data_IF_434643786141
#
_entry.id   IF_434643786141
#
_cell.length_a   1.000
_cell.length_b   1.000
_cell.length_c   1.000
_cell.angle_alpha   90.00
_cell.angle_beta   90.00
_cell.angle_gamma   90.00
#
_symmetry.space_group_name_H-M   'P 1'
#
loop_
_entity.id
_entity.type
_entity.pdbx_description
1 polymer ?
#
# COMPACT_ATOMS: atom_id res chain seq x y z
N UNK A 1 -98.00 -43.36 21.28
CA UNK A 1 -97.52 -44.15 21.63
C UNK A 1 -95.94 -43.84 22.04
N UNK A 2 -95.14 -44.39 23.12
CA UNK A 2 -94.46 -44.77 23.60
C UNK A 2 -93.12 -43.47 22.81
N UNK A 3 -92.34 -42.40 24.15
CA UNK A 3 -91.76 -41.97 24.15
C UNK A 3 -90.35 -42.40 24.27
N UNK A 4 -89.10 -42.07 23.37
CA UNK A 4 -87.76 -42.74 23.45
C UNK A 4 -86.97 -41.50 23.77
N UNK A 5 -86.64 -41.71 25.18
CA UNK A 5 -85.49 -40.57 26.35
C UNK A 5 -83.85 -41.21 25.58
N UNK A 6 -83.69 -39.85 25.09
CA UNK A 6 -82.24 -39.70 24.38
C UNK A 6 -81.50 -39.10 25.45
N UNK A 7 -80.37 -40.18 26.17
CA UNK A 7 -79.85 -39.32 26.92
C UNK A 7 -78.21 -38.41 26.09
N UNK A 8 -78.19 -37.52 26.72
CA UNK A 8 -77.13 -36.98 25.98
C UNK A 8 -75.43 -36.68 26.89
N UNK A 9 -75.09 -37.40 26.59
CA UNK A 9 -73.71 -37.76 27.76
C UNK A 9 -72.80 -36.54 27.28
N UNK A 10 -72.85 -35.37 27.99
CA UNK A 10 -71.47 -34.24 28.11
C UNK A 10 -70.62 -34.97 28.13
N UNK A 11 -69.36 -35.43 27.29
CA UNK A 11 -68.63 -35.48 27.26
C UNK A 11 -67.73 -34.02 27.38
N UNK A 12 -67.33 -33.61 28.86
CA UNK A 12 -66.66 -32.59 29.08
C UNK A 12 -65.13 -33.04 28.83
N UNK A 13 -64.54 -32.29 27.73
CA UNK A 13 -62.80 -32.32 27.29
C UNK A 13 -61.93 -31.51 28.35
N UNK A 14 -61.67 -31.75 29.45
CA UNK A 14 -60.51 -30.98 30.42
C UNK A 14 -59.20 -31.54 29.23
N UNK A 15 -58.98 -30.10 28.69
CA UNK A 15 -57.60 -29.98 28.30
C UNK A 15 -56.65 -29.74 29.05
N UNK A 16 -56.07 -30.32 29.61
CA UNK A 16 -55.06 -29.98 30.55
C UNK A 16 -53.95 -29.22 29.47
N UNK A 17 -53.90 -28.22 30.05
CA UNK A 17 -52.91 -27.23 29.62
C UNK A 17 -51.62 -27.48 30.57
N UNK A 18 -50.72 -28.26 29.64
CA UNK A 18 -49.49 -28.66 30.32
C UNK A 18 -48.87 -27.31 29.88
N UNK A 19 -48.87 -25.97 30.86
CA UNK A 19 -48.18 -24.77 30.96
C UNK A 19 -46.38 -25.64 31.34
N UNK A 20 -46.03 -25.78 30.48
CA UNK A 20 -44.48 -26.08 30.89
C UNK A 20 -43.92 -24.82 30.85
N UNK A 21 -43.49 -24.51 32.35
CA UNK A 21 -43.00 -23.61 33.38
C UNK A 21 -41.75 -24.13 32.72
N UNK A 22 -41.36 -23.06 31.41
CA UNK A 22 -39.83 -23.27 30.81
C UNK A 22 -39.00 -22.47 31.99
N UNK A 23 -38.44 -22.69 33.01
CA UNK A 23 -37.65 -22.21 33.70
C UNK A 23 -36.53 -21.15 32.69
N UNK A 24 -36.62 -19.96 33.11
CA UNK A 24 -35.76 -18.96 32.16
C UNK A 24 -34.54 -18.51 33.65
N UNK A 25 -33.33 -18.29 32.42
CA UNK A 25 -32.12 -18.01 32.90
C UNK A 25 -31.63 -16.63 32.23
N UNK A 26 -31.03 -15.74 33.28
CA UNK A 26 -30.31 -14.40 32.70
C UNK A 26 -28.49 -14.76 32.10
N UNK A 27 -28.42 -14.29 31.12
CA UNK A 27 -27.13 -14.69 30.56
C UNK A 27 -26.65 -13.07 30.68
N UNK A 28 -25.56 -12.71 31.40
CA UNK A 28 -24.92 -11.19 31.21
C UNK A 28 -24.17 -11.37 30.73
N UNK A 29 -23.44 -10.64 29.50
CA UNK A 29 -22.25 -10.18 29.04
C UNK A 29 -22.05 -8.57 29.28
N UNK A 30 -20.29 -9.12 29.95
CA UNK A 30 -19.78 -7.47 29.77
C UNK A 30 -18.60 -7.26 29.08
N UNK A 31 -17.62 -6.41 28.42
CA UNK A 31 -16.71 -6.05 28.57
C UNK A 31 -15.28 -5.57 29.89
N UNK A 32 -14.21 -6.09 29.64
CA UNK A 32 -13.79 -5.31 30.83
C UNK A 32 -12.88 -4.11 30.99
N UNK A 33 -13.06 -3.30 29.56
CA UNK A 33 -13.25 -2.43 29.07
C UNK A 33 -13.87 -1.98 27.99
N UNK A 34 -14.89 -1.26 28.19
CA UNK A 34 -15.70 -0.58 27.21
C UNK A 34 -15.49 0.45 25.96
N UNK A 35 -14.19 0.73 26.23
CA UNK A 35 -13.73 1.52 25.38
C UNK A 35 -12.75 0.31 24.32
N UNK A 36 -12.58 -1.10 25.12
CA UNK A 36 -11.36 -1.62 23.93
C UNK A 36 -12.43 -2.87 23.32
N UNK A 37 -13.52 -3.00 23.11
CA UNK A 37 -14.59 -3.74 22.54
C UNK A 37 -15.50 -3.77 22.79
N UNK A 38 -16.55 -4.48 22.71
CA UNK A 38 -18.10 -4.98 22.98
C UNK A 38 -18.72 -5.67 22.80
N UNK A 39 -19.29 -6.79 23.64
CA UNK A 39 -20.29 -7.78 23.96
C UNK A 39 -21.60 -8.28 23.25
N UNK A 40 -21.75 -8.80 22.48
CA UNK A 40 -23.51 -9.51 22.32
C UNK A 40 -23.73 -10.80 22.40
N UNK A 41 -24.85 -10.83 22.83
CA UNK A 41 -25.67 -12.58 23.49
C UNK A 41 -25.93 -12.57 24.58
N UNK A 42 -26.26 -11.53 24.99
CA UNK A 42 -26.99 -11.31 26.61
C UNK A 42 -28.15 -11.48 26.39
N UNK A 43 -28.62 -12.13 27.81
CA UNK A 43 -30.48 -12.14 27.48
C UNK A 43 -31.30 -12.72 28.78
N UNK A 44 -32.18 -13.28 28.26
CA UNK A 44 -32.89 -14.18 29.26
C UNK A 44 -33.54 -15.35 27.97
N UNK A 45 -33.15 -16.38 28.87
CA UNK A 45 -33.22 -17.79 27.50
C UNK A 45 -33.90 -18.78 28.26
N UNK A 46 -34.42 -19.91 27.84
CA UNK A 46 -34.96 -20.63 28.12
C UNK A 46 -34.25 -21.82 28.72
N UNK A 47 -33.74 -23.01 30.01
CA UNK A 47 -33.42 -23.87 30.21
C UNK A 47 -32.98 -24.84 29.12
N UNK A 48 -31.69 -24.80 28.85
CA UNK A 48 -31.50 -26.19 27.75
C UNK A 48 -30.93 -25.10 26.24
N UNK A 49 -31.52 -24.28 25.88
CA UNK A 49 -31.41 -23.26 25.08
C UNK A 49 -30.16 -23.08 24.47
N UNK A 50 -29.69 -22.53 23.52
CA UNK A 50 -28.14 -22.24 23.58
C UNK A 50 -28.45 -20.94 23.15
N UNK A 51 -27.49 -19.90 23.88
CA UNK A 51 -26.88 -18.61 23.57
C UNK A 51 -25.55 -18.65 22.79
N UNK A 52 -25.41 -17.12 21.95
CA UNK A 52 -24.15 -17.21 21.37
C UNK A 52 -23.46 -15.89 21.73
N UNK A 53 -22.46 -16.36 22.04
CA UNK A 53 -21.95 -15.24 22.55
C UNK A 53 -20.30 -14.36 21.99
N UNK A 54 -20.69 -13.38 21.72
CA UNK A 54 -19.70 -12.92 20.35
C UNK A 54 -19.28 -10.92 21.16
N UNK A 55 -17.54 -11.62 21.01
CA UNK A 55 -16.47 -10.35 21.48
C UNK A 55 -16.16 -9.78 20.29
N UNK A 56 -16.32 -8.33 20.03
CA UNK A 56 -16.18 -7.34 19.19
C UNK A 56 -15.18 -6.12 20.16
N UNK A 57 -14.01 -6.71 19.36
CA UNK A 57 -12.88 -5.42 19.74
C UNK A 57 -12.77 -4.49 18.95
N UNK A 58 -12.68 -3.23 19.56
CA UNK A 58 -12.64 -2.06 18.91
C UNK A 58 -10.93 -1.77 18.15
N UNK A 59 -10.60 -1.21 17.30
CA UNK A 59 -9.52 -0.68 16.54
C UNK A 59 -8.38 -0.97 17.39
N UNK A 60 -7.35 -1.26 17.35
CA UNK A 60 -6.39 -1.58 17.80
C UNK A 60 -6.44 -2.41 19.09
N UNK A 61 -7.51 -3.41 19.28
CA UNK A 61 -7.88 -3.76 20.31
C UNK A 61 -7.52 -5.36 20.20
N UNK A 62 -7.69 -6.51 20.66
CA UNK A 62 -8.05 -8.04 20.31
C UNK A 62 -8.64 -8.55 21.49
N UNK A 63 -9.48 -9.78 21.17
CA UNK A 63 -10.20 -10.28 22.79
C UNK A 63 -9.27 -11.70 22.88
N UNK A 64 -9.26 -11.92 24.10
CA UNK A 64 -8.16 -12.90 24.54
C UNK A 64 -8.76 -14.14 25.34
N UNK A 65 -9.71 -13.81 25.80
CA UNK A 65 -10.69 -14.64 26.48
C UNK A 65 -11.78 -14.49 27.47
N UNK A 66 -13.16 -15.15 27.26
CA UNK A 66 -14.08 -14.98 28.42
C UNK A 66 -13.13 -15.43 29.78
N UNK A 67 -13.50 -14.80 31.28
CA UNK A 67 -13.71 -14.81 32.58
C UNK A 67 -14.15 -16.49 32.80
N UNK A 68 -13.90 -16.96 31.70
CA UNK A 68 -13.69 -18.73 32.49
C UNK A 68 -12.64 -19.61 31.92
N UNK A 69 -11.94 -18.49 30.97
CA UNK A 69 -10.33 -19.15 30.72
C UNK A 69 -11.10 -19.64 28.85
N UNK A 70 -12.66 -19.93 28.15
CA UNK A 70 -12.31 -20.17 27.08
C UNK A 70 -11.61 -19.25 26.23
N UNK A 71 -11.37 -19.36 25.08
CA UNK A 71 -10.82 -18.48 23.93
C UNK A 71 -12.10 -18.46 22.79
N UNK A 72 -13.19 -18.89 22.29
CA UNK A 72 -13.74 -19.29 21.30
C UNK A 72 -14.80 -17.76 21.02
N UNK A 73 -14.27 -17.23 19.81
CA UNK A 73 -15.52 -16.07 19.52
C UNK A 73 -15.79 -16.13 18.28
N UNK A 74 -16.83 -16.77 18.07
CA UNK A 74 -18.07 -16.25 18.64
C UNK A 74 -18.04 -17.69 19.49
N UNK A 75 -18.87 -17.79 20.83
CA UNK A 75 -18.95 -18.84 21.78
C UNK A 75 -20.23 -19.47 21.80
N UNK A 76 -20.96 -20.59 21.74
CA UNK A 76 -22.00 -21.01 21.83
C UNK A 76 -21.91 -21.60 23.13
N UNK A 77 -22.95 -21.26 24.27
CA UNK A 77 -23.32 -21.89 25.42
C UNK A 77 -24.78 -22.54 25.51
N UNK A 78 -24.38 -23.42 26.59
CA UNK A 78 -25.89 -24.31 26.60
C UNK A 78 -26.17 -23.44 27.93
N UNK A 79 -27.41 -23.18 28.15
CA UNK A 79 -27.98 -22.63 29.33
C UNK A 79 -28.97 -23.29 30.16
N UNK A 80 -27.88 -23.36 31.66
CA UNK A 80 -28.29 -24.50 32.61
C UNK A 80 -28.64 -23.58 33.69
N UNK A 81 -28.49 -22.09 33.83
CA UNK A 81 -28.50 -20.92 34.97
C UNK A 81 -28.00 -19.95 34.66
N UNK A 82 -28.36 -18.76 35.74
CA UNK A 82 -27.65 -17.98 35.54
C UNK A 82 -26.10 -17.80 35.60
N UNK A 83 -25.78 -16.81 34.37
CA UNK A 83 -24.26 -16.46 34.20
C UNK A 83 -24.01 -15.28 33.75
N UNK A 84 -22.86 -15.13 34.44
CA UNK A 84 -22.05 -13.71 33.78
C UNK A 84 -20.34 -13.86 32.96
N UNK A 85 -20.78 -13.87 31.52
CA UNK A 85 -19.33 -14.04 31.04
C UNK A 85 -18.87 -12.48 30.50
N UNK A 86 -17.76 -12.25 30.59
CA UNK A 86 -16.90 -11.32 31.21
C UNK A 86 -15.96 -11.38 30.24
N UNK A 87 -15.59 -11.08 28.92
CA UNK A 87 -14.91 -10.27 28.20
C UNK A 87 -13.22 -10.01 28.03
N UNK A 88 -12.65 -10.38 28.25
CA UNK A 88 -11.30 -9.69 27.68
C UNK A 88 -10.80 -9.26 26.88
N UNK A 89 -10.74 -7.77 26.71
CA UNK A 89 -10.38 -7.75 25.56
C UNK A 89 -8.84 -6.84 26.37
N UNK A 90 -7.79 -6.71 25.37
CA UNK A 90 -6.16 -5.91 25.45
C UNK A 90 -5.66 -5.56 24.54
N UNK A 91 -5.40 -4.67 24.10
CA UNK A 91 -3.94 -3.68 23.55
C UNK A 91 -3.64 -4.81 22.57
N UNK A 92 -3.07 -6.31 23.38
CA UNK A 92 -2.17 -7.49 22.91
C UNK A 92 -3.20 -8.88 22.61
N UNK A 93 -2.73 -8.91 21.24
CA UNK A 93 -3.48 -10.45 20.60
C UNK A 93 -2.99 -11.06 21.37
N UNK A 94 -3.95 -12.47 22.17
CA UNK A 94 -3.33 -13.54 22.38
C UNK A 94 -2.88 -14.25 23.64
N UNK A 95 -2.74 -13.20 24.38
CA UNK A 95 -2.87 -13.17 26.03
C UNK A 95 -3.49 -14.02 26.79
N UNK A 96 -3.08 -15.38 27.62
CA UNK A 96 -3.76 -15.82 28.37
C UNK A 96 -2.80 -16.42 29.55
N UNK A 97 -1.83 -16.50 28.92
CA UNK A 97 -0.72 -17.45 30.33
C UNK A 97 -0.20 -16.14 31.50
N UNK A 98 0.03 -17.10 32.32
CA UNK A 98 0.86 -16.05 33.78
C UNK A 98 2.04 -16.60 33.91
N UNK A 99 2.58 -15.45 33.52
CA UNK A 99 4.19 -15.56 33.15
C UNK A 99 4.89 -14.02 33.22
N UNK A 100 6.33 -14.46 33.67
CA UNK A 100 6.85 -12.96 32.68
C UNK A 100 7.36 -13.17 31.31
N UNK A 101 7.43 -12.83 30.69
CA UNK A 101 7.83 -12.30 29.66
C UNK A 101 9.32 -12.65 29.82
N UNK A 102 9.82 -13.24 28.42
CA UNK A 102 11.59 -13.50 28.02
C UNK A 102 12.35 -12.39 28.16
N UNK A 103 13.56 -12.02 28.58
CA UNK A 103 14.24 -10.96 28.06
C UNK A 103 14.95 -11.82 27.18
N UNK A 104 15.15 -10.73 25.80
CA UNK A 104 15.63 -11.19 24.32
C UNK A 104 16.85 -9.15 23.81
N UNK A 105 17.59 -9.43 23.88
CA UNK A 105 18.55 -8.55 24.59
C UNK A 105 20.08 -8.67 23.50
N UNK A 106 20.65 -7.63 22.85
CA UNK A 106 22.37 -8.35 22.27
C UNK A 106 22.45 -9.14 21.38
N UNK A 107 23.74 -9.45 21.27
CA UNK A 107 24.01 -10.11 20.22
C UNK A 107 23.26 -11.75 20.00
N UNK A 108 22.68 -12.21 18.70
CA UNK A 108 22.51 -13.79 18.38
C UNK A 108 23.45 -13.78 17.16
N UNK A 109 24.61 -15.27 17.58
CA UNK A 109 25.14 -15.27 16.74
C UNK A 109 25.32 -16.97 16.54
N UNK A 110 24.17 -17.55 16.87
CA UNK A 110 23.91 -18.55 16.44
C UNK A 110 22.23 -19.36 16.57
N UNK A 111 21.91 -20.12 15.85
CA UNK A 111 20.48 -20.64 15.27
C UNK A 111 19.33 -20.66 16.48
N UNK A 112 18.77 -19.74 16.46
CA UNK A 112 17.78 -19.33 18.01
C UNK A 112 16.38 -19.70 17.72
N UNK A 113 15.14 -20.35 18.33
CA UNK A 113 14.03 -20.24 18.36
C UNK A 113 13.26 -19.48 19.18
N UNK A 114 12.63 -18.33 18.66
CA UNK A 114 11.15 -18.00 19.36
C UNK A 114 9.84 -18.92 19.79
N UNK A 115 9.61 -19.69 20.53
CA UNK A 115 8.27 -20.41 20.60
C UNK A 115 7.07 -19.48 21.00
N UNK A 116 6.12 -19.42 20.52
CA UNK A 116 4.84 -18.74 21.36
C UNK A 116 4.56 -19.46 22.90
N UNK A 117 4.44 -18.10 23.55
CA UNK A 117 4.77 -18.99 25.05
C UNK A 117 3.54 -18.78 25.83
N UNK A 118 2.70 -18.55 24.88
CA UNK A 118 1.26 -17.89 25.72
C UNK A 118 0.84 -17.19 26.24
N UNK A 119 1.90 -16.08 26.38
CA UNK A 119 1.64 -15.16 27.43
C UNK A 119 1.29 -13.64 26.38
N UNK A 120 0.71 -13.08 27.32
CA UNK A 120 0.51 -11.27 26.47
C UNK A 120 1.67 -10.65 26.04
N UNK A 121 2.84 -10.70 26.37
CA UNK A 121 4.14 -10.55 25.17
C UNK A 121 5.33 -11.74 25.64
N UNK A 122 5.28 -12.41 25.32
CA UNK A 122 6.01 -13.83 25.05
C UNK A 122 7.91 -12.85 25.50
N UNK A 123 8.25 -11.74 24.62
CA UNK A 123 9.72 -11.62 24.99
C UNK A 123 9.35 -9.92 25.39
N UNK A 124 10.75 -9.48 25.78
CA UNK A 124 10.75 -8.01 25.51
C UNK A 124 12.25 -7.65 25.31
N UNK A 125 12.35 -6.75 24.43
CA UNK A 125 14.06 -6.42 23.42
C UNK A 125 13.89 -5.14 24.44
N UNK A 126 15.17 -5.57 25.71
CA UNK A 126 15.15 -4.52 26.35
C UNK A 126 15.95 -3.19 26.18
N UNK A 127 16.40 -2.92 25.01
CA UNK A 127 17.28 -2.42 24.09
C UNK A 127 17.23 -2.40 22.77
N UNK A 128 18.59 -3.34 22.16
CA UNK A 128 18.34 -3.94 20.93
C UNK A 128 18.95 -5.49 20.90
N UNK A 129 18.72 -6.17 19.54
CA UNK A 129 18.64 -7.17 19.09
C UNK A 129 19.28 -7.34 18.08
N UNK A 130 20.92 -7.78 18.02
CA UNK A 130 21.77 -7.77 16.79
C UNK A 130 21.85 -9.41 15.97
N UNK A 131 21.47 -9.76 15.09
CA UNK A 131 21.51 -10.71 14.45
C UNK A 131 22.97 -10.60 13.51
N UNK A 132 24.10 -11.72 13.89
CA UNK A 132 25.65 -11.47 13.70
C UNK A 132 26.07 -13.19 12.98
N UNK A 133 27.21 -12.99 12.15
CA UNK A 133 27.73 -14.63 11.52
C UNK A 133 26.73 -15.01 10.53
N UNK A 134 26.47 -16.27 10.71
CA UNK A 134 25.46 -17.12 9.96
C UNK A 134 23.81 -17.65 10.93
N UNK A 135 23.93 -16.86 11.71
CA UNK A 135 22.23 -17.19 12.86
C UNK A 135 21.30 -17.07 12.00
N UNK A 136 20.55 -17.49 12.40
CA UNK A 136 18.96 -17.51 11.60
C UNK A 136 18.09 -16.82 12.90
N UNK A 137 17.81 -15.98 13.54
CA UNK A 137 16.57 -15.99 14.65
C UNK A 137 15.13 -16.68 13.71
N UNK A 138 14.21 -17.43 14.16
CA UNK A 138 13.37 -18.26 13.39
C UNK A 138 11.84 -17.62 14.73
N UNK A 139 11.24 -17.06 14.84
CA UNK A 139 9.67 -16.47 15.65
C UNK A 139 8.82 -17.34 15.02
N UNK A 140 8.18 -18.08 16.02
CA UNK A 140 6.77 -19.01 16.19
C UNK A 140 5.63 -18.17 15.94
N UNK A 141 4.68 -18.90 14.50
CA UNK A 141 3.41 -17.61 14.92
C UNK A 141 2.50 -18.07 16.23
N UNK A 142 2.20 -16.48 16.71
CA UNK A 142 1.34 -16.19 17.47
C UNK A 142 2.42 -15.18 18.37
N UNK A 143 3.92 -15.45 18.50
CA UNK A 143 4.70 -14.69 20.05
C UNK A 143 4.62 -13.02 19.64
N UNK A 144 4.41 -12.76 20.28
CA UNK A 144 4.73 -11.15 20.68
C UNK A 144 5.71 -10.61 21.36
N UNK A 145 6.50 -10.13 20.99
CA UNK A 145 7.79 -9.15 21.57
C UNK A 145 7.38 -7.28 21.61
N UNK A 146 7.45 -7.18 22.32
CA UNK A 146 7.57 -5.58 23.43
C UNK A 146 8.89 -5.26 23.31
N UNK A 147 9.11 -4.16 22.30
CA UNK A 147 10.30 -3.22 22.30
C UNK A 147 10.11 -2.01 24.07
N UNK A 148 11.17 -2.24 24.79
CA UNK A 148 10.85 -1.78 26.10
C UNK A 148 11.55 0.00 26.13
N UNK A 149 12.34 0.80 25.09
CA UNK A 149 12.88 1.43 24.70
C UNK A 149 12.45 2.35 23.20
N UNK A 150 12.45 3.15 23.14
CA UNK A 150 12.39 4.02 21.38
C UNK A 150 13.02 3.87 20.55
N UNK A 151 14.20 3.23 21.44
CA UNK A 151 15.53 2.74 20.53
C UNK A 151 15.74 1.29 20.56
N UNK A 152 14.57 0.82 20.86
CA UNK A 152 14.81 -0.78 20.32
C UNK A 152 14.02 -0.65 19.17
N UNK A 153 15.25 -1.95 18.50
CA UNK A 153 15.23 -2.72 17.61
C UNK A 153 16.05 -4.15 17.14
N UNK A 154 16.06 -4.49 16.02
CA UNK A 154 16.00 -6.10 15.40
C UNK A 154 16.98 -5.60 14.07
N UNK A 155 18.24 -6.09 14.59
CA UNK A 155 19.53 -5.14 13.46
C UNK A 155 19.63 -6.85 12.21
N UNK A 156 19.76 -6.93 11.26
CA UNK A 156 19.43 -8.64 11.12
C UNK A 156 20.97 -8.00 10.06
N UNK A 157 22.23 -8.60 10.52
CA UNK A 157 23.58 -7.75 9.88
C UNK A 157 23.84 -9.34 8.81
N UNK A 158 24.91 -8.68 7.54
CA UNK A 158 24.84 -9.34 6.52
C UNK A 158 24.83 -10.51 5.76
N UNK A 159 24.90 -11.54 6.86
CA UNK A 159 25.34 -13.09 6.55
C UNK A 159 24.07 -13.78 7.59
N UNK A 160 23.57 -12.58 7.90
CA UNK A 160 22.05 -13.31 9.33
C UNK A 160 20.93 -13.58 8.63
N UNK A 161 20.13 -14.19 9.28
CA UNK A 161 18.67 -14.43 9.01
C UNK A 161 17.55 -14.15 9.65
N UNK A 162 16.48 -13.59 9.53
CA UNK A 162 15.05 -13.22 10.18
C UNK A 162 14.04 -13.67 9.75
N UNK A 163 13.47 -15.15 10.12
CA UNK A 163 11.86 -15.04 9.69
C UNK A 163 11.25 -14.90 10.72
N UNK A 164 10.19 -14.50 10.47
CA UNK A 164 8.88 -14.28 11.29
C UNK A 164 7.48 -14.34 10.29
N UNK A 165 7.15 -16.03 10.30
CA UNK A 165 5.97 -16.52 9.26
C UNK A 165 4.97 -17.05 10.69
N UNK A 166 4.16 -16.18 10.43
CA UNK A 166 2.96 -15.96 11.55
C UNK A 166 1.76 -17.18 10.71
N UNK A 167 0.75 -17.12 10.90
CA UNK A 167 -0.75 -17.65 9.96
C UNK A 167 -1.76 -17.38 9.93
N UNK A 168 -2.96 -16.76 9.83
CA UNK A 168 -3.74 -15.75 9.48
C UNK A 168 -4.70 -16.02 11.00
N UNK A 169 -4.40 -17.49 11.47
CA UNK A 169 -4.98 -17.26 13.34
C UNK A 169 -4.30 -16.75 13.90
N UNK A 170 -2.94 -16.86 13.94
CA UNK A 170 -1.91 -16.41 15.01
C UNK A 170 -0.81 -15.39 14.32
N UNK A 171 -0.91 -14.19 14.36
CA UNK A 171 -0.01 -13.41 13.51
C UNK A 171 1.25 -13.21 15.14
N UNK A 172 2.40 -12.65 14.16
CA UNK A 172 3.26 -12.21 15.08
C UNK A 172 2.70 -10.43 15.39
N UNK A 173 3.68 -10.12 16.62
CA UNK A 173 3.14 -8.77 16.75
C UNK A 173 4.48 -8.40 17.51
N UNK A 174 5.14 -7.13 16.91
CA UNK A 174 6.01 -6.64 17.11
C UNK A 174 5.45 -5.00 18.05
N UNK A 175 6.07 -4.39 18.80
CA UNK A 175 4.90 -3.55 19.39
C UNK A 175 6.14 -3.11 20.39
N UNK A 176 6.26 -1.66 20.57
CA UNK A 176 6.27 -0.63 21.85
C UNK A 176 5.47 -1.42 22.91
N UNK A 177 6.07 -0.45 23.97
CA UNK A 177 5.38 -1.01 25.32
C UNK A 177 4.15 -0.79 25.55
N UNK A 178 3.76 -1.74 26.59
CA UNK A 178 1.75 -1.83 26.41
C UNK A 178 1.77 -0.15 27.22
N UNK A 179 2.04 0.81 28.28
CA UNK A 179 1.90 1.96 28.57
C UNK A 179 1.67 2.95 27.16
N UNK A 180 2.70 2.42 25.98
CA UNK A 180 2.90 3.37 24.86
C UNK A 180 1.85 3.63 24.09
N UNK A 181 0.99 4.74 23.72
CA UNK A 181 -0.29 4.58 22.50
C UNK A 181 0.06 5.45 20.89
N UNK A 182 1.39 6.19 21.58
CA UNK A 182 2.15 6.92 20.29
C UNK A 182 2.86 5.83 18.90
N UNK A 183 2.90 6.25 18.08
CA UNK A 183 3.66 6.23 17.17
C UNK A 183 5.30 6.50 17.89
N UNK A 184 5.92 5.55 16.86
CA UNK A 184 7.30 5.94 17.34
C UNK A 184 8.29 5.71 18.60
N UNK A 185 7.20 4.09 19.36
CA UNK A 185 7.65 4.01 20.43
C UNK A 185 8.67 2.59 20.43
N UNK A 186 8.93 2.60 19.41
CA UNK A 186 10.46 1.49 18.94
C UNK A 186 11.29 1.85 17.60
N UNK A 187 12.14 1.02 17.89
CA UNK A 187 13.00 2.01 16.09
C UNK A 187 12.22 1.30 15.50
N UNK A 188 12.21 -0.13 14.94
CA UNK A 188 11.81 -0.87 13.73
C UNK A 188 12.73 -2.63 13.57
N UNK A 189 12.84 -3.07 12.75
CA UNK A 189 13.57 -3.87 11.94
C UNK A 189 14.42 -3.58 10.19
N UNK A 190 15.90 -3.57 10.49
CA UNK A 190 16.92 -3.43 9.63
C UNK A 190 17.06 -4.40 9.26
N UNK A 191 17.75 -4.41 7.66
CA UNK A 191 18.23 -5.38 6.85
C UNK A 191 19.24 -5.06 6.28
N UNK A 192 20.61 -6.12 6.55
CA UNK A 192 21.66 -5.65 5.37
C UNK A 192 21.39 -7.17 5.12
N UNK A 193 20.98 -7.90 4.92
CA UNK A 193 21.07 -9.05 4.60
C UNK A 193 20.23 -9.73 3.34
N UNK A 194 21.06 -10.01 2.66
CA UNK A 194 20.39 -11.19 1.40
C UNK A 194 19.80 -12.35 1.30
N UNK A 195 19.77 -13.23 2.45
CA UNK A 195 19.45 -14.34 2.46
C UNK A 195 18.28 -14.76 2.29
N UNK A 196 17.47 -15.64 1.83
CA UNK A 196 16.62 -16.19 1.57
C UNK A 196 15.40 -16.25 2.50
N UNK A 197 16.06 -16.88 3.26
CA UNK A 197 15.33 -16.84 5.16
C UNK A 197 14.87 -15.71 5.40
N UNK A 198 15.37 -14.75 4.89
CA UNK A 198 14.66 -12.91 5.52
C UNK A 198 12.85 -13.42 4.76
N UNK A 199 12.50 -13.63 6.16
CA UNK A 199 10.51 -13.17 5.61
C UNK A 199 10.02 -13.42 6.67
N UNK A 200 9.07 -12.34 5.90
CA UNK A 200 7.87 -11.85 6.62
C UNK A 200 6.61 -11.94 6.22
N UNK A 201 5.65 -12.51 7.15
CA UNK A 201 4.54 -13.36 6.78
C UNK A 201 3.76 -13.15 8.24
N UNK A 202 2.13 -12.70 7.64
CA UNK A 202 1.35 -12.52 8.95
C UNK A 202 2.11 -11.73 10.30
N UNK A 203 2.91 -10.89 9.84
CA UNK A 203 3.47 -10.32 11.08
C UNK A 203 2.71 -8.64 10.87
N UNK A 204 2.60 -8.48 12.62
CA UNK A 204 1.74 -6.86 12.88
C UNK A 204 2.72 -6.24 13.64
N UNK A 205 3.21 -4.96 12.94
CA UNK A 205 4.19 -3.81 13.37
C UNK A 205 3.32 -3.01 14.51
N UNK A 206 3.50 -2.85 15.48
CA UNK A 206 2.48 -1.52 15.84
C UNK A 206 3.06 -0.53 16.68
N UNK A 207 3.11 0.72 16.39
CA UNK A 207 3.86 2.13 16.44
C UNK A 207 5.58 2.06 16.77
N UNK A 208 5.83 1.72 15.49
CA UNK A 208 7.19 2.16 15.89
C UNK A 208 7.43 2.97 14.88
N UNK A 209 8.58 2.89 14.08
CA UNK A 209 9.46 3.86 13.23
C UNK A 209 9.84 5.04 13.91
N UNK A 210 10.63 4.86 14.91
CA UNK A 210 11.16 6.31 16.14
C UNK A 210 11.85 6.80 14.56
N UNK A 211 13.04 6.42 13.79
CA UNK A 211 13.67 7.06 13.06
C UNK A 211 13.35 6.97 11.77
N UNK A 212 13.87 5.88 10.60
CA UNK A 212 13.43 6.30 9.56
C UNK A 212 12.14 5.61 9.00
N UNK A 213 12.18 4.18 9.50
CA UNK A 213 10.80 3.32 9.24
C UNK A 213 10.47 2.11 10.20
N UNK A 214 9.75 1.43 9.97
CA UNK A 214 9.72 0.50 11.18
C UNK A 214 9.81 -0.63 10.03
N UNK A 215 10.29 -0.73 8.71
CA UNK A 215 11.28 -2.11 8.30
C UNK A 215 11.88 -1.15 7.51
N UNK A 216 13.24 -1.53 7.40
CA UNK A 216 14.71 -0.54 7.12
C UNK A 216 15.45 -1.88 6.33
N UNK A 217 15.29 -1.75 4.71
CA UNK A 217 16.32 -2.38 3.95
C UNK A 217 17.22 -1.44 3.67
N UNK A 218 18.58 -1.87 4.25
CA UNK A 218 19.63 -1.19 3.65
C UNK A 218 20.67 -1.92 2.76
N UNK A 219 20.43 -2.26 1.94
CA UNK A 219 21.06 -3.38 1.18
C UNK A 219 20.87 -4.41 1.79
N UNK A 220 19.99 -5.11 2.20
CA UNK A 220 19.34 -6.28 2.55
C UNK A 220 17.88 -6.49 1.47
N UNK A 221 17.74 -7.64 1.92
CA UNK A 221 16.33 -8.66 0.69
C UNK A 221 15.73 -9.60 1.72
N UNK A 222 14.09 -8.93 1.51
CA UNK A 222 13.34 -9.69 2.51
C UNK A 222 12.17 -9.98 1.56
N UNK A 223 11.44 -10.97 2.09
CA UNK A 223 9.58 -11.24 1.97
C UNK A 223 9.18 -10.78 2.08
N UNK A 224 8.27 -9.98 2.40
CA UNK A 224 7.42 -9.15 2.92
C UNK A 224 6.07 -9.34 2.74
N UNK A 225 4.87 -10.46 3.13
CA UNK A 225 3.48 -10.60 2.58
C UNK A 225 2.77 -10.71 3.70
N UNK A 226 1.67 -9.92 3.52
CA UNK A 226 0.56 -10.73 4.49
C UNK A 226 0.71 -9.57 5.27
N UNK A 227 1.63 -8.76 5.53
CA UNK A 227 1.81 -7.80 7.12
C UNK A 227 1.49 -6.75 7.09
N UNK A 228 1.05 -5.99 8.21
CA UNK A 228 0.38 -5.30 8.36
C UNK A 228 1.49 -3.86 9.26
N UNK A 229 1.47 -2.84 8.95
CA UNK A 229 2.13 -1.85 9.58
C UNK A 229 0.94 -1.02 10.08
N UNK A 230 0.98 -0.74 11.20
CA UNK A 230 -0.13 0.47 12.11
C UNK A 230 0.68 0.80 12.83
N UNK A 231 0.43 2.21 12.51
CA UNK A 231 1.63 3.52 12.95
C UNK A 231 3.15 3.53 13.00
N UNK A 232 3.28 4.38 12.28
CA UNK A 232 5.03 4.81 12.36
C UNK A 232 5.64 6.36 12.49
N UNK A 233 6.03 6.86 13.48
CA UNK A 233 6.61 8.31 13.58
C UNK A 233 7.20 8.32 12.22
N UNK A 234 7.42 7.90 11.04
CA UNK A 234 8.33 7.86 9.69
C UNK A 234 7.93 7.07 8.61
N UNK A 235 8.29 6.11 7.73
CA UNK A 235 8.00 5.69 7.07
C UNK A 235 7.79 4.35 7.30
N UNK A 236 6.65 3.54 6.61
CA UNK A 236 6.15 2.37 6.92
C UNK A 236 7.17 1.76 6.34
N UNK A 237 7.80 2.07 5.31
CA UNK A 237 8.80 0.54 4.60
C UNK A 237 10.16 1.68 3.92
N UNK A 238 11.25 1.87 4.58
CA UNK A 238 12.47 2.49 3.98
C UNK A 238 13.30 0.93 2.79
N UNK A 239 13.43 1.16 1.91
CA UNK A 239 13.76 0.07 1.01
C UNK A 239 14.83 0.49 0.06
N UNK A 240 16.53 0.36 -0.09
CA UNK A 240 17.42 1.14 -0.73
C UNK A 240 18.37 0.41 -0.13
N UNK A 241 19.82 0.94 -0.91
CA UNK A 241 20.88 0.61 -0.41
C UNK A 241 21.18 -0.69 -1.83
N UNK A 242 20.21 -1.27 -2.31
CA UNK A 242 20.43 -1.92 -3.51
C UNK A 242 19.00 -1.48 -4.22
N UNK A 243 19.15 -2.58 -5.32
CA UNK A 243 18.12 -2.34 -6.79
C UNK A 243 17.54 -3.45 -6.36
N UNK A 244 17.38 -4.84 -5.60
CA UNK A 244 16.96 -5.58 -5.46
C UNK A 244 16.29 -5.96 -3.68
N UNK A 245 15.40 -5.58 -3.06
CA UNK A 245 15.69 -5.65 -2.05
C UNK A 245 14.28 -6.48 -1.56
N UNK A 246 13.18 -6.57 -2.42
CA UNK A 246 12.28 -7.59 -1.99
C UNK A 246 11.99 -8.94 -2.84
N UNK A 247 11.95 -10.44 -2.06
CA UNK A 247 11.89 -11.42 -2.56
C UNK A 247 10.44 -11.49 -3.17
N UNK A 248 9.50 -10.62 -2.35
CA UNK A 248 7.94 -10.71 -2.63
C UNK A 248 7.62 -9.31 -1.53
N UNK A 249 6.39 -9.13 -1.90
CA UNK A 249 5.69 -7.35 -1.57
C UNK A 249 4.46 -7.25 -1.71
N UNK A 250 3.86 -8.59 -1.25
CA UNK A 250 2.38 -8.55 -1.62
C UNK A 250 0.94 -8.46 -0.41
N UNK A 251 -0.12 -8.08 -0.67
CA UNK A 251 -1.15 -8.19 0.44
C UNK A 251 -0.78 -7.82 1.77
N UNK A 252 0.17 -6.79 2.12
CA UNK A 252 0.06 -6.01 2.60
C UNK A 252 -0.66 -4.49 3.23
N UNK A 253 -1.10 -4.52 4.53
CA UNK A 253 -1.67 -3.26 5.06
C UNK A 253 -0.78 -2.27 5.75
N UNK A 254 -0.27 -1.17 5.07
CA UNK A 254 0.56 0.16 5.68
C UNK A 254 -0.21 1.45 6.28
N UNK A 255 -0.67 1.73 7.00
CA UNK A 255 -1.16 3.20 7.70
C UNK A 255 -0.82 3.45 8.72
N UNK A 256 -1.40 4.89 9.01
CA UNK A 256 -1.36 5.63 10.44
C UNK A 256 0.24 5.91 9.91
N UNK A 257 1.26 6.18 8.91
CA UNK A 257 2.86 6.53 8.98
C UNK A 257 2.57 8.05 8.76
N UNK A 258 3.48 8.73 9.39
CA UNK A 258 3.66 10.43 9.68
C UNK A 258 4.29 10.83 8.44
N UNK A 259 5.10 10.15 7.52
CA UNK A 259 5.54 10.60 6.52
C UNK A 259 5.32 9.45 5.27
N UNK A 260 5.22 8.52 4.33
CA UNK A 260 5.03 7.58 3.75
C UNK A 260 5.18 6.07 4.14
N UNK A 261 3.75 5.30 3.39
CA UNK A 261 3.56 3.99 3.14
C UNK A 261 5.01 3.80 2.83
N UNK A 262 5.55 3.86 2.05
CA UNK A 262 6.99 3.32 1.41
C UNK A 262 8.07 4.38 1.03
N UNK A 263 9.12 4.38 1.20
CA UNK A 263 9.77 5.22 0.65
C UNK A 263 10.73 4.12 -0.47
N UNK A 264 10.95 4.52 -1.81
CA UNK A 264 12.34 3.72 -2.27
C UNK A 264 12.98 4.34 -2.97
N UNK A 265 14.77 4.11 -2.60
CA UNK A 265 15.71 4.48 -3.02
C UNK A 265 16.38 4.60 -4.14
N UNK A 266 15.45 3.93 -5.05
CA UNK A 266 15.58 3.32 -6.24
C UNK A 266 14.67 2.87 -7.54
N UNK A 267 14.21 4.17 -8.35
CA UNK A 267 13.02 3.77 -9.77
C UNK A 267 13.06 2.34 -9.68
N UNK A 268 14.07 1.48 -9.85
CA UNK A 268 13.92 0.07 -10.17
C UNK A 268 13.15 -1.04 -9.00
N UNK A 269 13.30 -0.17 -8.21
CA UNK A 269 12.15 -1.06 -6.85
C UNK A 269 11.13 -1.01 -6.95
N UNK A 270 10.22 0.02 -8.09
CA UNK A 270 8.52 0.16 -8.36
C UNK A 270 8.53 -1.58 -8.82
N UNK A 271 9.58 -2.38 -9.79
CA UNK A 271 9.06 -3.38 -10.33
C UNK A 271 8.92 -4.75 -9.39
N UNK A 272 9.18 -4.35 -7.90
CA UNK A 272 8.62 -5.17 -7.03
C UNK A 272 7.52 -5.33 -5.96
N UNK A 273 7.01 -4.16 -5.91
CA UNK A 273 6.02 -3.71 -5.32
C UNK A 273 4.68 -4.51 -5.99
N UNK A 274 4.15 -5.65 -5.68
CA UNK A 274 3.42 -6.92 -5.59
C UNK A 274 2.31 -6.32 -5.24
N UNK A 275 1.16 -6.97 -5.95
CA UNK A 275 -0.74 -6.66 -5.61
C UNK A 275 -0.59 -6.86 -4.35
N UNK A 276 -2.34 -6.55 -4.23
CA UNK A 276 -3.27 -6.55 -3.15
C UNK A 276 -2.69 -6.01 -1.71
N UNK A 277 -1.84 -4.64 -1.49
CA UNK A 277 -1.63 -3.96 -0.64
C UNK A 277 -2.00 -2.97 -1.08
N UNK A 278 -2.73 -2.26 0.66
CA UNK A 278 -3.30 -1.41 1.48
C UNK A 278 -2.64 -0.61 1.85
N UNK A 279 -2.86 0.92 1.11
CA UNK A 279 -2.39 2.36 1.86
C UNK A 279 -3.39 2.91 2.03
N UNK A 280 -3.56 3.17 3.35
CA UNK A 280 -4.35 3.89 4.14
C UNK A 280 -3.87 4.82 5.17
N UNK A 281 -4.67 5.91 5.39
CA UNK A 281 -4.44 6.90 6.86
C UNK A 281 -2.95 7.47 6.67
N UNK A 282 -2.08 7.14 5.30
CA UNK A 282 -0.66 7.93 5.80
C UNK A 282 -0.79 8.96 5.76
N UNK A 283 0.34 10.23 6.24
CA UNK A 283 0.37 11.66 5.89
C UNK A 283 0.58 12.06 4.61
N UNK A 284 1.22 11.25 3.91
CA UNK A 284 1.49 11.38 2.33
C UNK A 284 1.40 10.01 1.63
N UNK A 285 -0.01 9.77 1.90
CA UNK A 285 -0.45 8.65 1.01
C UNK A 285 -0.17 8.44 -0.62
N UNK A 286 0.86 8.46 -0.34
CA UNK A 286 1.71 7.87 -1.79
C UNK A 286 2.92 6.77 -1.92
N UNK A 287 3.93 6.22 -2.60
CA UNK A 287 5.04 5.53 -2.51
C UNK A 287 5.80 6.50 -3.37
N UNK A 288 7.16 7.24 -2.40
CA UNK A 288 7.85 8.04 -2.00
C UNK A 288 9.06 7.25 -3.20
N UNK A 289 9.37 8.06 -4.30
CA UNK A 289 10.72 7.27 -5.36
C UNK A 289 11.47 7.71 -5.44
N UNK A 290 12.63 8.15 -4.80
CA UNK A 290 13.92 8.65 -5.21
C UNK A 290 14.97 8.09 -6.24
N UNK A 291 15.80 8.50 -6.55
CA UNK A 291 16.92 8.37 -7.45
C UNK A 291 16.39 7.68 -8.81
N UNK A 292 16.16 8.37 -9.30
CA UNK A 292 14.90 8.33 -10.91
C UNK A 292 16.16 8.12 -11.97
N UNK A 293 16.85 7.30 -11.99
CA UNK A 293 17.52 6.90 -12.52
C UNK A 293 16.94 5.43 -13.55
N UNK A 294 16.45 5.08 -14.79
CA UNK A 294 16.20 3.45 -14.92
C UNK A 294 17.89 3.39 -15.82
N UNK A 295 17.91 2.16 -15.19
CA UNK A 295 19.40 1.35 -15.93
C UNK A 295 19.42 1.32 -17.25
N UNK A 296 20.49 1.72 -17.75
CA UNK A 296 20.56 1.07 -19.37
C UNK A 296 20.03 -0.52 -19.43
N UNK A 297 19.11 -0.90 -20.86
CA UNK A 297 18.83 -2.08 -20.75
C UNK A 297 17.78 -2.84 -20.03
N UNK A 298 17.24 -1.89 -19.33
CA UNK A 298 16.02 -2.51 -17.98
C UNK A 298 15.00 -1.82 -18.35
N UNK A 299 14.08 -2.32 -17.83
CA UNK A 299 12.84 -2.01 -17.93
C UNK A 299 12.15 -1.81 -16.11
N UNK A 300 11.63 -0.06 -16.30
CA UNK A 300 10.75 0.14 -15.52
C UNK A 300 9.30 -0.13 -15.52
N UNK A 301 8.22 -0.98 -15.03
CA UNK A 301 7.13 -0.69 -14.78
C UNK A 301 6.16 -0.28 -14.05
N UNK A 302 5.96 0.83 -13.78
CA UNK A 302 4.62 1.41 -12.93
C UNK A 302 3.11 0.65 -12.79
N UNK A 303 2.56 -0.28 -12.25
CA UNK A 303 1.47 -0.86 -12.17
C UNK A 303 0.58 0.17 -11.44
N UNK A 304 -0.97 0.01 -11.03
CA UNK A 304 -1.44 0.43 -10.28
C UNK A 304 -1.54 -0.57 -8.43
N UNK A 305 -1.38 0.50 -8.12
CA UNK A 305 -1.32 0.27 -6.49
C UNK A 305 -2.21 0.71 -5.59
N UNK A 306 -3.18 1.22 -5.88
CA UNK A 306 -4.59 2.04 -5.85
C UNK A 306 -4.17 3.49 -5.07
N UNK A 307 -2.46 3.87 -5.04
CA UNK A 307 -2.15 5.33 -4.83
C UNK A 307 -1.13 5.77 -5.50
N UNK A 308 -0.44 6.72 -5.38
CA UNK A 308 0.16 7.55 -6.42
C UNK A 308 1.49 6.96 -6.14
N UNK A 309 2.80 7.28 -6.91
CA UNK A 309 3.72 7.30 -7.06
C UNK A 309 4.70 8.97 -7.27
N UNK A 310 4.93 9.54 -6.16
CA UNK A 310 5.90 10.61 -6.21
C UNK A 310 7.11 10.23 -6.54
N UNK A 311 7.22 11.00 -7.87
CA UNK A 311 8.89 11.31 -8.23
C UNK A 311 9.53 12.21 -7.47
N UNK A 312 10.54 12.02 -6.68
CA UNK A 312 11.17 13.37 -5.29
C UNK A 312 12.22 14.11 -6.49
N UNK A 313 12.29 13.59 -7.44
CA UNK A 313 13.59 14.78 -8.57
C UNK A 313 12.95 14.54 -10.51
N UNK A 314 13.61 14.85 -11.02
CA UNK A 314 13.73 14.73 -12.75
C UNK A 314 14.24 12.99 -13.27
N UNK A 315 13.10 12.42 -14.10
CA UNK A 315 13.37 11.38 -14.32
C UNK A 315 14.36 11.21 -15.54
N UNK A 316 15.18 10.39 -15.41
CA UNK A 316 15.90 10.23 -16.41
C UNK A 316 15.91 8.52 -17.16
N UNK A 317 15.69 8.82 -18.42
CA UNK A 317 15.49 7.41 -19.44
C UNK A 317 16.52 7.20 -20.40
N UNK A 318 17.66 6.90 -20.10
CA UNK A 318 18.91 6.31 -21.05
C UNK A 318 18.25 5.45 -22.42
N UNK A 319 19.61 5.55 -22.91
CA UNK A 319 19.22 4.44 -24.07
C UNK A 319 18.85 3.13 -23.61
N UNK A 320 18.63 2.15 -24.40
CA UNK A 320 17.80 1.28 -24.50
C UNK A 320 16.45 0.87 -23.26
N UNK A 321 16.87 1.53 -22.44
CA UNK A 321 16.03 1.78 -21.31
C UNK A 321 14.43 2.18 -21.55
N UNK A 322 13.67 1.54 -20.89
CA UNK A 322 12.04 1.15 -20.85
C UNK A 322 11.42 1.97 -19.54
N UNK A 323 10.97 2.76 -19.86
CA UNK A 323 9.76 3.58 -18.68
C UNK A 323 8.37 3.06 -19.16
N UNK A 324 7.89 2.44 -18.80
CA UNK A 324 6.37 1.91 -19.16
C UNK A 324 5.83 2.33 -17.46
N UNK A 325 4.41 3.16 -17.96
CA UNK A 325 3.47 3.01 -16.97
C UNK A 325 1.97 2.60 -17.44
N UNK A 326 1.25 1.58 -16.19
CA UNK A 326 0.54 0.80 -17.07
C UNK A 326 -0.83 2.02 -16.55
N UNK A 327 -2.14 1.39 -16.82
CA UNK A 327 -3.55 1.94 -16.87
C UNK A 327 -3.93 2.23 -14.89
N UNK A 328 -4.59 3.02 -14.98
CA UNK A 328 -4.78 3.84 -13.68
C UNK A 328 -3.55 4.19 -12.99
N UNK A 329 -2.61 4.19 -13.12
CA UNK A 329 -1.43 4.67 -12.39
C UNK A 329 -1.78 6.34 -12.41
N UNK A 330 -1.35 6.94 -11.08
CA UNK A 330 -1.09 8.39 -11.04
C UNK A 330 0.67 8.36 -10.86
N UNK A 331 1.21 9.49 -11.59
CA UNK A 331 2.79 10.26 -11.14
C UNK A 331 2.40 11.16 -11.10
N UNK A 332 2.84 11.05 -9.41
CA UNK A 332 3.12 12.82 -9.04
C UNK A 332 4.61 13.32 -9.32
N UNK A 333 4.93 14.53 -9.84
CA UNK A 333 6.04 15.13 -10.05
C UNK A 333 6.36 16.32 -8.76
N UNK A 334 7.86 15.89 -9.02
CA UNK A 334 8.47 17.45 -8.08
C UNK A 334 8.72 18.93 -8.65
N UNK A 335 8.61 19.40 -7.97
CA UNK A 335 8.75 20.97 -8.95
C UNK A 335 9.91 20.99 -9.16
N UNK A 336 9.72 22.12 -10.22
CA UNK A 336 10.87 21.91 -11.19
C UNK A 336 11.41 20.88 -11.33
N UNK A 337 10.56 19.89 -11.32
CA UNK A 337 11.44 18.17 -11.99
C UNK A 337 11.03 18.24 -13.66
N UNK A 338 11.85 17.38 -14.18
CA UNK A 338 11.71 17.16 -15.50
C UNK A 338 11.57 15.40 -15.98
N UNK A 339 11.16 15.05 -16.94
CA UNK A 339 11.13 14.01 -17.41
C UNK A 339 12.20 13.56 -18.71
N UNK A 340 13.27 12.94 -18.50
CA UNK A 340 14.17 13.29 -19.66
C UNK A 340 14.26 12.07 -20.31
N UNK A 341 13.84 12.00 -21.56
CA UNK A 341 14.29 10.18 -22.39
C UNK A 341 15.12 10.69 -23.37
N UNK A 342 15.91 9.75 -23.15
CA UNK A 342 17.16 9.46 -24.27
C UNK A 342 17.07 9.42 -25.35
N UNK A 343 18.26 9.33 -26.07
CA UNK A 343 17.86 9.23 -27.60
C UNK A 343 17.48 7.94 -28.09
N UNK A 344 17.89 7.00 -27.53
CA UNK A 344 17.11 5.75 -27.78
C UNK A 344 16.37 4.92 -26.54
N UNK A 345 15.92 5.98 -25.79
CA UNK A 345 15.19 5.40 -24.64
C UNK A 345 13.51 5.40 -24.89
N UNK A 346 12.62 4.42 -24.18
CA UNK A 346 11.67 4.15 -24.51
C UNK A 346 10.52 4.89 -23.58
N UNK A 347 9.05 5.26 -23.42
CA UNK A 347 8.33 5.72 -22.92
C UNK A 347 7.24 5.65 -23.22
N UNK A 348 6.52 4.74 -22.38
CA UNK A 348 5.49 3.53 -22.76
C UNK A 348 4.17 4.42 -21.60
N UNK A 349 2.86 4.73 -22.35
CA UNK A 349 2.24 5.29 -21.65
C UNK A 349 1.11 4.18 -21.65
N UNK A 350 0.39 3.51 -21.16
CA UNK A 350 -0.56 2.50 -21.47
C UNK A 350 -2.06 2.64 -20.56
N UNK A 351 -2.66 3.97 -20.75
CA UNK A 351 -4.09 4.24 -20.26
C UNK A 351 -5.09 3.40 -20.81
N UNK A 352 -6.34 3.32 -20.52
CA UNK A 352 -7.49 3.09 -21.01
C UNK A 352 -8.08 3.81 -20.80
N UNK A 353 -8.79 4.08 -21.76
CA UNK A 353 -10.98 4.89 -21.22
C UNK A 353 -11.14 4.94 -19.61
N UNK A 354 -11.09 4.26 -19.40
CA UNK A 354 -12.03 3.94 -18.06
C UNK A 354 -11.05 3.94 -16.61
N UNK A 355 -9.65 3.42 -17.30
CA UNK A 355 -8.66 4.18 -16.33
C UNK A 355 -7.54 4.58 -16.79
N UNK A 356 -7.15 6.32 -17.12
CA UNK A 356 -6.51 6.76 -17.93
C UNK A 356 -5.31 7.05 -16.87
N UNK A 357 -4.35 6.72 -17.75
CA UNK A 357 -2.72 7.68 -16.61
C UNK A 357 -2.77 9.25 -16.14
N UNK A 358 -2.25 9.18 -15.32
CA UNK A 358 -2.49 10.65 -14.69
C UNK A 358 -1.07 11.03 -14.88
N UNK A 359 -0.60 11.76 -15.25
CA UNK A 359 0.56 12.58 -14.81
C UNK A 359 0.24 14.31 -14.54
N UNK A 360 1.10 14.38 -13.31
CA UNK A 360 0.93 16.19 -12.68
C UNK A 360 1.94 16.34 -11.81
N UNK A 361 2.07 17.77 -11.14
CA UNK A 361 2.73 18.27 -9.88
C UNK A 361 2.09 17.92 -8.75
N UNK A 362 3.02 17.80 -7.31
CA UNK A 362 2.54 17.05 -6.71
C UNK A 362 1.40 17.89 -6.31
N UNK A 363 1.61 19.29 -6.08
CA UNK A 363 0.22 20.03 -5.69
C UNK A 363 -0.37 20.43 -7.08
N UNK A 364 -1.17 20.66 -6.88
CA UNK A 364 -2.31 21.17 -8.08
C UNK A 364 -2.53 22.49 -8.59
N UNK A 365 -1.00 22.78 -8.83
CA UNK A 365 -0.93 24.55 -10.04
C UNK A 365 -0.06 24.46 -10.75
N UNK A 366 -0.45 24.95 -12.00
CA UNK A 366 -0.28 25.50 -13.10
C UNK A 366 1.38 25.57 -12.94
N UNK A 367 1.87 24.85 -14.05
CA UNK A 367 3.14 25.27 -14.18
C UNK A 367 4.39 24.82 -12.79
N UNK A 368 3.52 23.67 -12.29
CA UNK A 368 4.40 23.53 -11.25
C UNK A 368 5.67 22.38 -10.98
N UNK A 369 6.00 21.76 -11.98
CA UNK A 369 7.02 20.63 -13.02
C UNK A 369 7.31 21.32 -14.33
N UNK A 370 8.41 20.72 -15.33
CA UNK A 370 8.57 21.31 -16.22
C UNK A 370 8.24 20.50 -17.64
N UNK A 371 7.53 19.31 -17.20
CA UNK A 371 7.02 18.32 -18.38
C UNK A 371 8.22 16.78 -19.01
N UNK A 372 7.70 16.93 -19.96
CA UNK A 372 8.57 15.88 -20.72
C UNK A 372 9.11 16.28 -21.62
N UNK A 373 10.45 15.31 -21.71
CA UNK A 373 11.33 15.83 -23.09
C UNK A 373 11.73 14.86 -23.16
N UNK A 374 11.80 15.12 -24.69
CA UNK A 374 12.97 13.94 -25.65
C UNK A 374 14.18 14.33 -25.91
N UNK A 375 15.02 13.98 -25.71
CA UNK A 375 16.30 14.85 -26.19
C UNK A 375 17.24 14.08 -27.11
N UNK A 376 16.96 13.90 -28.55
CA UNK A 376 17.70 13.38 -29.33
C UNK A 376 17.70 14.43 -31.03
N UNK A 377 18.41 14.50 -31.57
CA UNK A 377 18.86 14.78 -32.75
C UNK A 377 18.23 13.07 -33.83
N UNK A 378 17.78 12.48 -33.40
CA UNK A 378 17.48 11.06 -34.27
C UNK A 378 16.92 10.13 -33.58
N UNK A 379 16.20 10.03 -32.70
CA UNK A 379 15.13 8.82 -32.22
C UNK A 379 14.53 8.49 -33.03
N UNK A 380 14.90 7.12 -33.69
CA UNK A 380 13.92 7.03 -34.71
C UNK A 380 13.81 5.37 -34.64
N UNK A 381 13.26 4.93 -33.40
CA UNK A 381 13.52 3.16 -33.49
C UNK A 381 12.14 3.00 -33.14
N UNK A 382 11.04 3.60 -32.61
CA UNK A 382 9.78 3.30 -32.96
C UNK A 382 9.54 2.77 -31.31
N UNK A 383 8.23 2.61 -31.31
CA UNK A 383 7.47 2.30 -29.63
C UNK A 383 7.29 3.20 -29.05
N UNK A 384 7.75 4.36 -28.72
CA UNK A 384 7.14 5.46 -27.83
C UNK A 384 6.08 5.74 -28.18
N UNK A 385 5.04 5.81 -27.20
CA UNK A 385 3.90 6.37 -27.37
C UNK A 385 2.56 6.47 -25.73
N UNK A 386 1.95 7.82 -25.93
CA UNK A 386 1.26 7.87 -24.61
C UNK A 386 -0.48 7.76 -25.03
N UNK A 387 -1.22 6.87 -24.36
CA UNK A 387 -2.46 6.36 -24.64
C UNK A 387 -3.34 6.92 -23.68
N UNK A 388 -4.11 7.37 -23.59
CA UNK A 388 -5.51 7.43 -22.81
C UNK A 388 -5.07 7.98 -20.94
N UNK A 389 -4.53 9.44 -21.46
CA UNK A 389 -3.26 10.28 -20.87
C UNK A 389 -4.09 11.30 -20.54
N UNK A 390 -3.48 11.96 -19.14
CA UNK A 390 -3.63 13.45 -18.36
C UNK A 390 -1.95 13.87 -18.38
N UNK A 391 -1.98 15.08 -18.98
CA UNK A 391 -0.81 15.66 -18.31
C UNK A 391 -0.85 16.84 -18.03
N UNK A 392 -0.66 17.45 -16.72
CA UNK A 392 -1.49 18.66 -16.02
C UNK A 392 -0.35 19.00 -15.51
N UNK A 393 -0.47 20.07 -14.89
CA UNK A 393 0.24 21.55 -14.16
C UNK A 393 1.78 21.26 -14.54
N UNK A 394 2.16 21.25 -15.66
CA UNK A 394 3.91 21.56 -16.25
C UNK A 394 3.81 22.61 -17.01
N UNK A 395 4.73 23.06 -17.70
CA UNK A 395 5.42 24.38 -18.40
C UNK A 395 6.10 24.92 -18.33
N UNK A 396 6.71 24.53 -16.44
CA UNK A 396 7.67 25.64 -15.34
C UNK A 396 7.47 27.39 -15.80
N UNK A 397 8.56 27.76 -15.61
CA UNK A 397 8.89 29.23 -15.55
C UNK A 397 8.88 29.92 -16.79
N UNK A 398 8.67 29.71 -17.83
CA UNK A 398 8.50 30.86 -19.24
C UNK A 398 7.78 29.99 -20.61
N UNK A 399 8.56 28.75 -20.75
CA UNK A 399 8.72 28.55 -21.87
C UNK A 399 8.52 26.90 -22.93
N UNK A 400 8.40 25.96 -21.95
CA UNK A 400 8.56 24.35 -21.66
C UNK A 400 7.26 24.06 -22.05
N UNK A 401 7.06 23.43 -23.51
CA UNK A 401 5.78 22.57 -23.26
C UNK A 401 5.70 21.44 -22.24
N UNK A 402 4.58 21.03 -22.21
CA UNK A 402 3.83 19.99 -21.33
C UNK A 402 4.85 18.88 -22.00
N UNK A 403 5.10 17.97 -23.30
CA UNK A 403 5.56 17.46 -24.19
C UNK A 403 6.62 18.00 -25.08
N UNK A 404 7.60 17.89 -24.84
CA UNK A 404 8.56 18.60 -26.13
C UNK A 404 9.37 17.87 -26.51
N UNK A 405 9.20 17.61 -27.74
CA UNK A 405 9.52 17.32 -28.98
C UNK A 405 10.27 17.76 -30.29
N UNK A 406 11.96 18.48 -29.64
CA UNK A 406 12.78 18.98 -29.98
C UNK A 406 13.06 18.93 -31.71
N UNK A 407 13.28 17.49 -31.62
CA UNK A 407 13.96 16.63 -33.38
C UNK A 407 12.80 15.87 -33.35
N UNK A 408 13.45 15.29 -34.52
CA UNK A 408 12.46 13.92 -35.61
C UNK A 408 12.49 13.39 -34.57
N UNK A 409 11.11 12.84 -33.76
CA UNK A 409 10.49 11.52 -33.06
C UNK A 409 9.42 10.53 -33.36
N UNK A 410 9.83 9.59 -33.38
CA UNK A 410 8.79 8.43 -33.10
C UNK A 410 7.89 7.83 -32.07
N UNK A 411 7.13 8.82 -32.11
CA UNK A 411 6.19 8.92 -31.35
C UNK A 411 3.99 8.64 -31.72
N UNK A 412 3.98 7.88 -30.69
CA UNK A 412 2.58 7.74 -30.99
C UNK A 412 1.34 8.02 -29.60
N UNK A 413 0.80 9.74 -30.03
CA UNK A 413 -0.37 10.04 -29.29
C UNK A 413 -1.63 9.81 -29.17
N UNK A 414 -2.30 8.85 -28.12
CA UNK A 414 -3.81 8.41 -28.46
C UNK A 414 -4.67 9.11 -26.95
N UNK A 415 -6.06 10.06 -27.34
CA UNK A 415 -6.06 10.38 -26.32
C UNK A 415 -5.96 11.00 -25.52
N UNK A 416 -4.67 11.88 -25.29
CA UNK A 416 -3.91 12.81 -24.52
C UNK A 416 -4.85 14.09 -24.46
N UNK A 417 -4.93 14.31 -23.14
CA UNK A 417 -5.45 15.35 -22.23
C UNK A 417 -4.20 16.36 -21.79
N UNK A 418 -4.31 17.49 -22.37
CA UNK A 418 -2.75 18.96 -21.52
C UNK A 418 -3.68 19.33 -20.67
N UNK A 419 -3.72 19.62 -19.57
CA UNK A 419 -4.47 20.44 -18.53
C UNK A 419 -3.79 21.35 -17.76
N UNK A 420 -3.99 22.44 -17.61
CA UNK A 420 -3.41 23.54 -16.97
C UNK A 420 -1.84 23.69 -17.15
N UNK A 421 -1.64 24.10 -18.31
CA UNK A 421 -0.14 23.83 -18.72
C UNK A 421 0.13 24.98 -19.83
N UNK A 422 1.53 25.34 -19.84
CA UNK A 422 1.93 26.63 -20.55
C UNK A 422 1.43 26.54 -21.50
N UNK A 423 2.21 25.21 -22.38
CA UNK A 423 1.73 24.72 -23.91
C UNK A 423 1.40 23.68 -23.58
N UNK A 424 0.95 23.15 -24.79
CA UNK A 424 0.65 21.51 -24.77
C UNK A 424 1.93 20.66 -25.42
N UNK A 425 2.41 20.98 -26.84
CA UNK A 425 3.27 20.11 -27.41
C UNK A 425 4.28 21.44 -27.74
N UNK A 426 5.39 21.00 -27.96
CA UNK A 426 6.66 22.03 -28.56
C UNK A 426 7.60 21.11 -29.38
N UNK A 427 7.42 21.58 -30.60
CA UNK A 427 8.29 20.80 -31.75
C UNK A 427 8.57 21.64 -32.74
N UNK A 428 9.78 20.86 -33.54
CA UNK A 428 10.33 21.91 -35.02
C UNK A 428 9.88 20.77 -36.02
N UNK A 429 9.08 21.76 -36.99
CA UNK A 429 7.95 21.14 -38.36
C UNK A 429 9.15 21.77 -39.22
N UNK A 430 9.55 20.00 -39.96
CA UNK A 430 10.01 20.27 -40.90
C UNK A 430 9.49 21.01 -42.19
N UNK A 431 10.32 22.39 -43.10
CA UNK A 431 10.12 23.38 -44.00
C UNK A 431 10.95 23.30 -45.16
N UNK A 432 10.12 23.16 -46.15
CA UNK A 432 10.95 23.24 -47.58
C UNK A 432 10.39 24.62 -48.45
N UNK A 433 11.25 25.07 -48.91
CA UNK A 433 11.52 26.37 -50.08
C UNK A 433 10.65 26.13 -51.28
N UNK A 434 9.44 26.64 -51.17
CA UNK A 434 9.11 26.86 -52.55
C UNK A 434 9.10 27.76 -53.12
N UNK A 435 9.82 27.76 -54.42
CA UNK A 435 9.95 29.05 -55.09
C UNK A 435 9.12 29.48 -55.67
N UNK A 436 7.65 29.19 -55.84
CA UNK A 436 6.62 29.82 -56.45
C UNK A 436 5.94 31.07 -55.64
N UNK A 437 6.40 30.73 -54.29
CA UNK A 437 5.54 31.67 -53.29
C UNK A 437 6.76 32.79 -52.75
N UNK A 438 8.36 32.14 -53.25
CA UNK A 438 8.95 32.83 -52.31
C UNK A 438 8.97 32.48 -50.86
N UNK A 439 8.85 31.29 -50.26
CA UNK A 439 8.07 31.32 -48.51
C UNK A 439 9.06 29.88 -48.39
N UNK A 440 9.24 29.39 -46.83
CA UNK A 440 9.40 27.93 -46.21
C UNK A 440 7.26 27.46 -46.08
N UNK A 441 7.45 26.59 -47.05
CA UNK A 441 5.94 25.76 -46.99
C UNK A 441 6.48 24.41 -45.39
N UNK A 442 5.82 24.67 -44.18
CA UNK A 442 5.83 23.60 -43.32
C UNK A 442 5.14 22.28 -43.63
N UNK A 443 5.90 21.42 -43.55
CA UNK A 443 5.79 19.79 -44.21
C UNK A 443 5.10 19.21 -42.93
N UNK A 444 3.84 19.16 -42.45
CA UNK A 444 3.73 18.77 -41.34
C UNK A 444 2.93 17.07 -41.42
N UNK A 445 2.98 16.63 -42.25
CA UNK A 445 2.86 14.96 -42.92
C UNK A 445 4.58 14.47 -42.83
N UNK A 446 5.43 15.37 -42.95
CA UNK A 446 6.91 14.73 -42.74
C UNK A 446 7.26 14.45 -41.39
N UNK A 447 6.07 14.54 -40.15
CA UNK A 447 6.40 14.63 -38.96
C UNK A 447 6.58 13.56 -38.46
N UNK A 448 7.28 12.45 -37.96
CA UNK A 448 7.52 11.32 -37.26
C UNK A 448 6.72 11.09 -36.36
N UNK A 449 5.49 11.10 -36.40
CA UNK A 449 4.23 10.73 -35.52
C UNK A 449 3.10 10.69 -35.73
N UNK A 450 2.25 10.52 -34.74
CA UNK A 450 1.09 10.45 -35.07
C UNK A 450 0.08 11.18 -33.78
N UNK A 451 -0.58 11.47 -34.00
CA UNK A 451 -1.69 12.27 -32.78
C UNK A 451 -3.18 12.19 -33.48
N UNK A 452 -4.14 11.82 -31.90
CA UNK A 452 -5.11 11.96 -32.54
C UNK A 452 -5.90 11.73 -31.13
N UNK A 453 -7.42 12.51 -31.14
CA UNK A 453 -8.32 12.56 -29.54
C UNK A 453 -7.22 13.44 -28.62
N UNK A 454 -6.56 14.27 -29.47
CA UNK A 454 -5.81 15.45 -28.53
C UNK A 454 -7.21 16.58 -27.59
N UNK A 455 -6.84 16.51 -26.44
CA UNK A 455 -7.57 18.22 -25.55
C UNK A 455 -6.68 18.75 -25.00
N UNK A 456 -6.53 20.22 -25.88
CA UNK A 456 -5.86 21.34 -24.64
C UNK A 456 -6.51 22.02 -23.49
N UNK A 457 -5.76 22.10 -22.20
CA UNK A 457 -6.30 23.54 -21.67
C UNK A 457 -5.01 24.46 -21.24
N UNK A 458 -4.36 24.76 -22.08
CA UNK A 458 -3.02 25.41 -22.24
C UNK A 458 -3.41 27.00 -22.38
N UNK A 459 -1.94 28.24 -21.58
CA UNK A 459 -2.66 29.08 -21.21
C UNK A 459 -1.98 29.98 -22.92
N UNK A 460 -1.23 29.11 -23.54
CA UNK A 460 -0.34 29.81 -24.28
C UNK A 460 -0.72 29.32 -25.95
N UNK A 461 -1.14 28.35 -26.01
CA UNK A 461 -1.60 27.58 -27.33
C UNK A 461 -1.30 26.15 -26.89
N UNK A 462 -1.63 25.09 -27.89
CA UNK A 462 -1.29 23.94 -28.12
C UNK A 462 -0.44 23.49 -28.70
N UNK A 463 0.32 23.80 -30.00
CA UNK A 463 1.45 23.32 -30.57
C UNK A 463 2.55 24.14 -30.62
N UNK A 464 3.54 24.20 -30.38
CA UNK A 464 4.44 25.70 -30.63
C UNK A 464 5.61 24.83 -31.46
N UNK A 465 6.32 25.70 -32.72
CA UNK A 465 7.02 25.46 -33.35
C UNK A 465 8.02 25.99 -33.54
N UNK A 466 9.04 25.53 -32.76
CA UNK A 466 10.29 26.00 -32.66
C UNK A 466 11.11 26.69 -33.80
N UNK A 467 10.98 26.11 -35.03
CA UNK A 467 11.41 26.47 -36.67
C UNK A 467 10.95 28.02 -37.01
N UNK A 468 9.50 28.40 -36.61
CA UNK A 468 8.76 29.39 -37.00
C UNK A 468 8.65 30.21 -35.89
N UNK A 469 8.32 29.84 -34.30
CA UNK A 469 8.89 30.02 -32.71
C UNK A 469 6.98 30.80 -33.12
N UNK A 470 6.11 30.14 -33.59
CA UNK A 470 4.75 30.64 -34.26
C UNK A 470 3.67 29.48 -33.27
N UNK A 471 3.15 29.78 -32.87
CA UNK A 471 1.65 28.53 -32.58
C UNK A 471 0.28 28.17 -33.13
N UNK A 472 0.68 27.15 -33.49
CA UNK A 472 -0.58 26.19 -34.26
C UNK A 472 -1.44 25.28 -33.87
N UNK A 473 -2.70 25.35 -34.21
CA UNK A 473 -3.70 24.52 -34.05
C UNK A 473 -3.04 22.84 -34.02
N UNK A 474 -3.23 21.99 -33.01
CA UNK A 474 -3.12 20.74 -33.44
C UNK A 474 -3.96 19.86 -33.97
N UNK A 475 -5.25 20.20 -35.04
CA UNK A 475 -5.35 19.71 -35.67
C UNK A 475 -4.27 19.57 -37.22
N UNK A 476 -3.65 20.16 -37.55
CA UNK A 476 -2.11 20.65 -38.12
C UNK A 476 -1.15 18.74 -37.92
N UNK A 477 -1.30 18.23 -37.04
CA UNK A 477 -0.59 17.13 -36.46
C UNK A 477 -0.73 15.90 -37.49
N UNK A 478 -0.11 15.11 -37.64
CA UNK A 478 -0.39 14.11 -38.55
C UNK A 478 -1.21 13.05 -37.44
N UNK A 479 -2.30 12.55 -38.04
CA UNK A 479 -3.36 11.44 -37.70
C UNK A 479 -2.59 10.15 -38.26
N UNK A 480 -2.07 10.00 -38.55
CA UNK A 480 -1.30 8.18 -39.32
C UNK A 480 0.42 8.69 -39.55
N UNK A 481 0.66 7.84 -39.25
CA UNK A 481 2.44 7.59 -39.29
C UNK A 481 2.67 6.33 -40.05
#
# INVERSE_FOLDING_TARGET
>A
MKKILSLLSIVTFCSLMLVSCNKEYTITVQSNNDAWGTVTGGGTYANGSTATLTAVPASGYYFNTWNDGNTDNPRVITVSGNATYIATFSDNPGGGGTGDPQSLTGTIDANRTLPDLGLPIDYIVESWVSLEGNACLTIEPGVTIAFATVGGEILVGENAGLKMVGTPDKHIVLRGPSTSTGVGSWTGVTYTSVRTDNQMAYVDFINGGHEDAVVNINGGKVAMDNCTIDGSAANGVLAGGSRDCFYSFSNNTIRRCQQYPIQLGEIMLVNQIGTGNVFESNTNNYVNVNYLYVEEDQEVTFSNISIPYYLSDGLFVPNNAKFIVNAGVTILMAMNSTMYIAEQGYFQINGTADNPVIIRGLEDEPAYWLGISFRSDRNNHGGNYIRNARIEGCGGSSDLPALNLEYDFDINLENVAFGSTTWGIGLTVPSEWNDDTETYELQWDELNMSATGLTFQCDLGEVFDYGTQTVYDASNLPTSH
#
